data_IF_187287177634
#
_entry.id   IF_187287177634
#
_cell.length_a   1.000
_cell.length_b   1.000
_cell.length_c   1.000
_cell.angle_alpha   90.00
_cell.angle_beta   90.00
_cell.angle_gamma   90.00
#
_symmetry.space_group_name_H-M   'P 1'
#
loop_
_entity.id
_entity.type
_entity.pdbx_description
1 polymer ?
#
# COMPACT_ATOMS: atom_id res chain seq x y z
N UNK A 1 32.15 -33.01 39.62
CA UNK A 1 32.08 -31.30 39.44
C UNK A 1 31.73 -31.58 37.83
N UNK A 2 30.51 -31.74 37.07
CA UNK A 2 30.36 -31.47 35.67
C UNK A 2 30.44 -30.45 34.86
N UNK A 3 31.84 -30.36 34.25
CA UNK A 3 32.57 -29.28 33.46
C UNK A 3 31.21 -29.09 32.27
N UNK A 4 30.53 -30.10 31.52
CA UNK A 4 29.41 -30.15 30.93
C UNK A 4 28.21 -29.04 30.86
N UNK A 5 27.81 -29.09 32.31
CA UNK A 5 26.98 -28.28 32.52
C UNK A 5 26.59 -26.49 31.93
N UNK A 6 27.84 -25.82 32.31
CA UNK A 6 28.34 -25.08 31.76
C UNK A 6 28.31 -24.57 30.26
N UNK A 7 28.88 -25.41 29.39
CA UNK A 7 28.55 -25.32 28.36
C UNK A 7 27.15 -25.47 27.64
N UNK A 8 26.09 -26.28 27.99
CA UNK A 8 24.63 -26.11 27.92
C UNK A 8 24.10 -24.81 28.00
N UNK A 9 24.35 -23.76 29.15
CA UNK A 9 23.59 -22.73 29.29
C UNK A 9 24.06 -21.93 28.85
N UNK A 10 25.84 -21.61 28.62
CA UNK A 10 26.29 -20.73 27.39
C UNK A 10 25.37 -20.70 25.66
N UNK A 11 24.75 -22.02 25.15
CA UNK A 11 24.61 -22.07 23.82
C UNK A 11 22.94 -21.67 23.99
N UNK A 12 22.62 -21.93 24.62
CA UNK A 12 21.24 -21.58 25.09
C UNK A 12 20.80 -19.96 25.57
N UNK A 13 22.16 -19.55 25.95
CA UNK A 13 21.79 -18.00 26.22
C UNK A 13 22.53 -16.84 24.97
N UNK A 14 23.25 -18.01 24.03
CA UNK A 14 24.20 -17.28 22.70
C UNK A 14 22.24 -17.10 21.74
N UNK A 15 21.77 -18.41 21.53
CA UNK A 15 20.32 -18.03 21.31
C UNK A 15 19.03 -17.61 21.32
N UNK A 16 19.15 -17.06 22.58
CA UNK A 16 18.41 -16.41 22.79
C UNK A 16 18.70 -14.90 22.18
N UNK A 17 19.88 -14.60 22.73
CA UNK A 17 20.55 -12.96 22.53
C UNK A 17 20.01 -12.95 20.88
N UNK A 18 20.65 -13.71 19.86
CA UNK A 18 20.25 -13.81 18.63
C UNK A 18 19.53 -13.87 18.54
N UNK A 19 18.02 -14.34 18.64
CA UNK A 19 16.46 -14.12 18.47
C UNK A 19 16.28 -12.89 18.71
N UNK A 20 16.77 -12.18 20.27
CA UNK A 20 16.04 -10.81 20.58
C UNK A 20 17.16 -9.68 19.80
N UNK A 21 18.04 -10.10 18.91
CA UNK A 21 18.78 -9.33 18.34
C UNK A 21 18.14 -9.00 16.72
N UNK A 22 17.58 -10.24 16.68
CA UNK A 22 16.88 -10.33 15.08
C UNK A 22 15.46 -9.69 15.15
N UNK A 23 14.86 -10.12 15.80
CA UNK A 23 13.12 -9.02 16.49
C UNK A 23 13.86 -7.42 16.41
N UNK A 24 14.55 -6.90 17.04
CA UNK A 24 15.22 -5.85 17.11
C UNK A 24 15.27 -5.22 15.74
N UNK A 25 15.59 -6.17 14.87
CA UNK A 25 16.40 -5.88 13.60
C UNK A 25 15.28 -5.36 12.71
N UNK A 26 14.18 -6.12 13.00
CA UNK A 26 12.91 -6.82 11.69
C UNK A 26 12.29 -5.55 12.30
N UNK A 27 11.74 -4.94 13.57
CA UNK A 27 11.17 -4.06 14.07
C UNK A 27 11.79 -2.55 13.31
N UNK A 28 13.56 -2.65 13.64
CA UNK A 28 13.92 -1.25 13.06
C UNK A 28 13.37 -1.28 11.83
N UNK A 29 13.54 -1.95 11.24
CA UNK A 29 13.39 -2.42 9.38
C UNK A 29 11.80 -2.08 9.21
N UNK A 30 11.04 -2.62 9.97
CA UNK A 30 9.44 -2.58 9.69
C UNK A 30 9.60 -0.46 9.69
N UNK A 31 9.73 -0.14 10.85
CA UNK A 31 9.54 1.36 11.21
C UNK A 31 10.08 2.00 10.32
N UNK A 32 11.24 2.03 10.20
CA UNK A 32 11.94 2.58 8.41
C UNK A 32 10.99 2.48 7.64
N UNK A 33 10.40 1.21 6.79
CA UNK A 33 9.75 1.26 5.99
C UNK A 33 8.69 1.81 5.92
N UNK A 34 7.94 1.68 7.05
CA UNK A 34 6.65 2.93 7.67
C UNK A 34 7.22 4.11 6.98
N UNK A 35 8.25 4.67 7.74
CA UNK A 35 8.87 6.01 7.52
C UNK A 35 9.24 6.52 6.34
N UNK A 36 9.70 5.35 5.49
CA UNK A 36 9.89 5.80 3.90
C UNK A 36 8.68 6.04 3.19
N UNK A 37 7.50 4.96 3.65
CA UNK A 37 6.53 5.28 3.00
C UNK A 37 5.44 6.58 3.40
N UNK A 38 5.55 7.07 4.90
CA UNK A 38 5.02 8.13 4.96
C UNK A 38 5.98 9.56 4.56
N UNK A 39 7.25 9.75 4.04
CA UNK A 39 8.04 10.71 3.58
C UNK A 39 7.58 10.92 2.42
N UNK A 40 7.47 9.55 1.25
CA UNK A 40 7.47 9.83 0.24
C UNK A 40 6.41 9.05 -0.48
N UNK A 41 5.59 9.30 -1.12
CA UNK A 41 4.34 9.04 -2.31
C UNK A 41 4.70 7.93 -2.44
N UNK A 42 5.24 6.55 -2.16
CA UNK A 42 5.89 5.73 -2.59
C UNK A 42 4.31 4.62 -3.27
N UNK A 43 3.10 5.23 -2.77
CA UNK A 43 1.72 4.44 -3.22
C UNK A 43 1.83 4.70 -4.84
N UNK A 44 2.61 6.32 -5.33
CA UNK A 44 2.54 6.73 -6.51
C UNK A 44 3.48 5.72 -7.52
N UNK A 45 4.54 5.07 -6.94
CA UNK A 45 5.46 3.95 -7.66
C UNK A 45 4.56 2.53 -7.69
N UNK A 46 3.82 2.50 -6.44
CA UNK A 46 2.86 1.22 -6.53
C UNK A 46 1.89 0.96 -7.47
N UNK A 47 0.88 2.59 -8.12
CA UNK A 47 0.30 2.10 -9.43
C UNK A 47 0.59 1.78 -10.29
N UNK A 48 1.89 1.98 -10.44
CA UNK A 48 2.46 1.51 -12.05
C UNK A 48 2.88 -0.17 -11.76
N UNK A 49 3.19 -0.47 -10.73
CA UNK A 49 3.84 -1.76 -10.52
C UNK A 49 2.41 -2.88 -9.82
N UNK A 50 2.54 -3.78 -11.33
CA UNK A 50 1.24 -5.03 -10.84
C UNK A 50 2.02 -6.18 -10.13
N UNK A 51 2.86 -6.09 -9.86
CA UNK A 51 3.45 -6.74 -8.73
C UNK A 51 3.04 -6.91 -6.91
N UNK A 52 2.70 -5.33 -6.89
CA UNK A 52 2.17 -5.02 -5.73
C UNK A 52 0.77 -5.41 -5.18
N UNK A 53 0.64 -6.00 -4.65
CA UNK A 53 -0.76 -6.59 -4.08
C UNK A 53 -1.69 -5.25 -3.69
N UNK A 54 -3.09 -5.17 -4.52
CA UNK A 54 -3.66 -3.88 -4.50
C UNK A 54 -3.94 -3.39 -2.93
N UNK A 55 -4.28 -4.38 -1.91
CA UNK A 55 -4.60 -3.88 -0.06
C UNK A 55 -3.14 -3.78 0.23
N UNK A 56 -1.76 -3.55 -0.77
CA UNK A 56 -0.87 -3.16 0.34
C UNK A 56 -0.71 -1.85 -0.37
N UNK A 57 -1.07 -1.42 -1.65
CA UNK A 57 -1.36 0.08 -2.24
C UNK A 57 -2.01 1.29 -1.42
N UNK A 58 -3.12 0.27 -1.30
CA UNK A 58 -4.53 1.42 -0.63
C UNK A 58 -3.81 1.57 0.95
N UNK A 59 -3.63 0.69 1.35
CA UNK A 59 -2.85 0.84 2.55
C UNK A 59 -1.27 1.83 2.46
N UNK A 60 -0.61 2.24 1.69
CA UNK A 60 0.24 2.97 1.56
C UNK A 60 -0.18 4.66 1.39
N UNK A 61 -1.35 4.49 0.52
CA UNK A 61 -2.11 5.49 0.51
C UNK A 61 -2.45 6.26 1.30
N UNK A 62 -3.43 5.73 1.89
CA UNK A 62 -4.10 5.59 3.86
C UNK A 62 -3.05 6.19 4.23
N UNK A 63 -1.95 5.56 4.61
CA UNK A 63 -0.82 6.10 5.80
C UNK A 63 -0.28 7.53 5.02
N UNK A 64 -0.38 7.39 3.74
CA UNK A 64 0.38 8.69 3.43
C UNK A 64 -0.35 10.09 3.82
N UNK A 65 -1.95 9.59 3.38
CA UNK A 65 -2.99 10.86 3.51
C UNK A 65 -3.17 10.55 5.42
N UNK A 66 -2.82 10.18 5.96
CA UNK A 66 -3.13 10.19 7.53
C UNK A 66 -2.77 11.18 8.00
N UNK A 67 -3.76 12.36 8.60
CA UNK A 67 -3.10 13.47 9.21
C UNK A 67 -3.50 14.71 8.41
N UNK A 68 -3.43 14.11 7.42
CA UNK A 68 -3.26 15.29 6.07
C UNK A 68 -4.85 15.82 5.77
N UNK A 69 -5.00 16.89 5.42
CA UNK A 69 -6.39 17.34 4.75
C UNK A 69 -6.30 16.95 3.02
N UNK A 70 -7.29 16.26 2.72
CA UNK A 70 -7.18 15.49 1.23
C UNK A 70 -7.88 16.87 0.59
N UNK A 71 -7.20 16.56 -0.70
CA UNK A 71 -7.46 17.66 -1.55
C UNK A 71 -9.51 17.47 -2.14
N UNK A 72 -10.33 18.10 -1.91
CA UNK A 72 -11.96 17.80 -1.93
C UNK A 72 -12.11 17.71 -3.40
N UNK A 73 -13.14 17.40 -3.98
CA UNK A 73 -14.07 17.60 -4.96
C UNK A 73 -15.61 17.68 -4.67
N UNK A 74 -15.99 18.92 -5.68
CA UNK A 74 -17.37 19.60 -4.90
C UNK A 74 -18.71 18.81 -5.03
N UNK A 75 -18.35 17.73 -5.36
CA UNK A 75 -19.86 17.29 -6.24
C UNK A 75 -20.39 15.93 -5.17
N UNK A 76 -19.42 15.58 -4.44
CA UNK A 76 -19.16 13.73 -3.85
C UNK A 76 -20.06 13.99 -2.36
N UNK A 77 -20.34 14.59 -1.74
CA UNK A 77 -21.09 14.94 -0.13
C UNK A 77 -20.27 14.68 0.66
N UNK A 78 -18.29 14.72 0.25
CA UNK A 78 -17.32 14.33 1.17
C UNK A 78 -16.73 15.65 1.39
N UNK A 79 -16.76 16.62 2.19
CA UNK A 79 -15.91 17.40 2.19
C UNK A 79 -16.05 19.19 1.67
N UNK A 80 -15.85 20.75 2.14
CA UNK A 80 -16.25 21.44 2.01
C UNK A 80 -15.61 22.15 0.28
N UNK A 81 -16.07 22.50 -0.25
CA UNK A 81 -15.82 23.17 -1.73
C UNK A 81 -14.87 24.12 -1.69
N UNK A 82 -13.63 23.68 -2.58
CA UNK A 82 -12.06 25.05 -2.71
C UNK A 82 -12.10 25.52 -3.76
N UNK A 83 -13.44 25.23 -4.93
CA UNK A 83 -12.93 25.78 -6.05
C UNK A 83 -14.34 26.78 -6.01
N UNK A 84 -14.83 26.83 -5.66
CA UNK A 84 -16.31 27.82 -5.28
C UNK A 84 -15.76 29.33 -4.60
N UNK A 85 -14.91 29.46 -3.92
CA UNK A 85 -14.48 30.66 -3.15
C UNK A 85 -13.31 31.09 -3.99
N UNK A 86 -13.49 31.52 -5.19
CA UNK A 86 -13.16 32.90 -5.50
C UNK A 86 -12.65 34.09 -4.37
N UNK A 87 -12.08 34.17 -4.04
CA UNK A 87 -11.65 35.00 -2.13
C UNK A 87 -11.39 33.88 -1.49
N UNK A 88 -10.28 33.46 -1.24
CA UNK A 88 -9.60 33.23 -0.04
C UNK A 88 -8.23 32.58 -0.78
N UNK A 89 -7.49 33.97 -0.39
CA UNK A 89 -6.08 33.95 -0.85
C UNK A 89 -5.49 32.83 0.78
N UNK A 90 -4.11 32.15 0.10
CA UNK A 90 -3.75 31.15 1.21
C UNK A 90 -3.92 29.71 1.11
N UNK A 91 -4.46 29.04 0.26
CA UNK A 91 -4.18 27.75 -0.05
C UNK A 91 -4.33 27.48 -1.78
N UNK A 92 -3.19 27.59 -2.30
CA UNK A 92 -3.15 26.97 -3.83
C UNK A 92 -2.23 25.48 -3.33
N UNK A 93 -3.53 24.71 -2.72
CA UNK A 93 -2.73 22.96 -2.81
C UNK A 93 -2.24 22.67 -4.44
N UNK A 94 -0.87 22.22 -4.05
CA UNK A 94 -0.37 22.13 -5.23
C UNK A 94 -1.20 21.12 -6.20
N UNK A 95 -1.83 21.93 -7.23
CA UNK A 95 -2.57 21.20 -8.20
C UNK A 95 -1.78 19.66 -8.53
N UNK A 96 -0.90 19.47 -8.56
CA UNK A 96 0.21 17.91 -8.51
C UNK A 96 -0.92 17.01 -7.36
N UNK A 97 -0.81 17.39 -6.68
CA UNK A 97 -1.13 16.80 -5.12
C UNK A 97 -3.21 16.37 -5.78
N UNK A 98 -3.77 17.38 -6.30
CA UNK A 98 -4.90 17.05 -6.95
C UNK A 98 -5.12 16.06 -7.34
N UNK A 99 -4.36 16.32 -8.62
CA UNK A 99 -3.59 15.36 -10.12
C UNK A 99 -3.48 13.89 -9.10
N UNK A 100 -2.66 13.89 -8.62
CA UNK A 100 -2.23 12.19 -8.27
C UNK A 100 -3.28 11.70 -7.15
N UNK A 101 -3.88 12.70 -6.13
CA UNK A 101 -5.24 11.77 -5.53
C UNK A 101 -5.82 11.21 -6.22
N UNK A 102 -6.52 12.23 -7.43
CA UNK A 102 -7.84 11.77 -8.20
C UNK A 102 -7.05 10.63 -9.36
N UNK A 103 -6.34 10.16 -9.57
CA UNK A 103 -5.59 9.42 -10.29
C UNK A 103 -5.27 8.35 -9.39
N UNK A 104 -4.96 8.04 -8.45
CA UNK A 104 -4.89 7.03 -7.45
C UNK A 104 -7.07 6.55 -6.97
N UNK A 105 -7.53 7.66 -6.85
CA UNK A 105 -9.30 6.81 -6.59
C UNK A 105 -9.66 6.18 -8.06
N UNK A 106 -9.25 7.07 -8.68
CA UNK A 106 -9.81 6.29 -10.41
C UNK A 106 -8.71 5.21 -10.79
N UNK A 107 -7.82 4.62 -10.70
CA UNK A 107 -7.02 3.51 -10.14
C UNK A 107 -7.69 2.09 -9.12
N UNK A 108 -7.99 2.85 -7.84
CA UNK A 108 -8.75 1.76 -7.59
C UNK A 108 -9.84 1.61 -7.33
N UNK A 109 -10.53 2.27 -8.17
CA UNK A 109 -12.11 2.33 -8.45
C UNK A 109 -12.08 1.21 -9.79
N UNK A 110 -11.15 1.14 -10.74
CA UNK A 110 -10.76 0.25 -11.67
C UNK A 110 -10.08 -1.73 -11.52
N UNK A 111 -9.59 -1.45 -10.70
CA UNK A 111 -8.92 -2.18 -9.95
C UNK A 111 -9.91 -3.25 -8.90
N UNK A 112 -10.31 -3.04 -8.23
CA UNK A 112 -11.19 -3.38 -6.84
C UNK A 112 -11.50 -4.46 -7.37
N UNK A 113 -12.36 -4.72 -9.19
CA UNK A 113 -12.73 -5.98 -9.25
C UNK A 113 -11.92 -6.99 -9.70
N UNK A 114 -10.80 -6.19 -10.48
CA UNK A 114 -9.46 -7.05 -11.21
C UNK A 114 -8.41 -7.17 -9.99
N UNK A 115 -9.28 -8.13 -9.57
CA UNK A 115 -7.40 -8.57 -8.43
C UNK A 115 -7.66 -10.31 -8.68
N UNK A 116 -6.47 -10.58 -8.84
CA UNK A 116 -5.99 -12.08 -8.67
C UNK A 116 -6.75 -12.35 -7.18
N UNK A 117 -6.50 -14.22 -7.03
CA UNK A 117 -6.80 -14.54 -6.11
C UNK A 117 -5.25 -14.54 -4.96
N UNK A 118 -4.06 -14.29 -5.37
CA UNK A 118 -2.99 -13.77 -4.85
C UNK A 118 -3.11 -12.40 -3.78
N UNK A 119 -3.84 -11.67 -4.54
CA UNK A 119 -3.90 -10.22 -4.39
C UNK A 119 -3.60 -8.99 -4.67
N UNK A 120 -2.87 -9.46 -5.95
CA UNK A 120 -2.03 -8.74 -6.97
C UNK A 120 -3.52 -8.33 -8.04
N UNK A 121 -2.90 -7.08 -8.74
CA UNK A 121 -3.76 -6.27 -9.63
C UNK A 121 -3.52 -7.09 -10.47
N UNK A 122 -4.99 -7.66 -11.68
CA UNK A 122 -4.79 -8.79 -13.07
C UNK A 122 -3.98 -7.47 -14.04
N UNK A 123 -3.10 -8.35 -14.81
CA UNK A 123 -2.63 -7.49 -16.04
C UNK A 123 -3.39 -7.54 -17.16
N UNK A 124 -3.26 -7.06 -17.93
CA UNK A 124 -4.55 -6.98 -19.35
C UNK A 124 -4.19 -8.12 -19.72
N UNK A 125 -2.91 -8.58 -19.70
CA UNK A 125 -2.98 -10.32 -20.21
C UNK A 125 -4.07 -11.53 -19.15
N UNK A 126 -3.81 -11.00 -18.02
CA UNK A 126 -4.66 -12.12 -16.98
C UNK A 126 -5.94 -11.78 -17.26
N UNK A 127 -6.39 -10.20 -17.66
CA UNK A 127 -8.33 -9.46 -18.59
C UNK A 127 -8.54 -10.74 -19.22
N UNK A 128 -7.30 -10.71 -20.49
CA UNK A 128 -7.70 -11.21 -21.66
C UNK A 128 -8.28 -12.85 -21.52
N UNK A 129 -6.93 -13.27 -21.02
CA UNK A 129 -7.15 -14.94 -20.77
C UNK A 129 -8.72 -14.96 -19.29
N UNK A 130 -8.86 -14.37 -18.34
CA UNK A 130 -9.77 -14.41 -17.87
C UNK A 130 -11.37 -14.51 -18.21
N UNK A 131 -11.21 -13.36 -19.63
CA UNK A 131 -12.42 -13.47 -20.39
C UNK A 131 -12.25 -14.30 -21.89
N UNK A 132 -11.47 -14.67 -22.09
CA UNK A 132 -11.56 -15.99 -22.75
C UNK A 132 -12.30 -17.09 -21.75
N UNK A 133 -11.73 -17.58 -21.00
CA UNK A 133 -12.47 -18.80 -20.34
C UNK A 133 -13.88 -18.45 -20.07
N UNK A 134 -14.38 -17.24 -19.36
CA UNK A 134 -15.73 -17.19 -19.44
C UNK A 134 -16.18 -17.42 -20.48
N UNK A 135 -15.80 -16.81 -21.57
CA UNK A 135 -16.59 -16.72 -23.24
C UNK A 135 -16.55 -18.38 -23.72
N UNK A 136 -15.37 -19.03 -23.68
CA UNK A 136 -15.47 -20.63 -24.00
C UNK A 136 -16.07 -21.54 -23.69
N UNK A 137 -15.86 -21.43 -21.82
CA UNK A 137 -16.81 -22.00 -21.30
C UNK A 137 -18.71 -21.94 -21.36
N UNK A 138 -18.70 -20.71 -22.00
CA UNK A 138 -20.21 -20.64 -22.62
C UNK A 138 -20.85 -21.10 -24.09
N UNK A 139 -19.76 -21.13 -24.63
CA UNK A 139 -20.09 -21.89 -26.03
C UNK A 139 -20.65 -23.70 -26.11
N UNK A 140 -19.67 -23.83 -24.97
CA UNK A 140 -19.88 -25.17 -24.99
C UNK A 140 -20.54 -26.22 -24.14
N UNK A 141 -21.43 -25.57 -23.64
CA UNK A 141 -22.86 -25.40 -22.52
C UNK A 141 -24.20 -25.84 -23.98
#
# INVERSE_FOLDING_TARGET
>A
MNRWVFLLFGVVFCLYACSHIQARRNAKEFTRRQQDTMQTAYWKTMMADTLVPFAATVSAFELYWKGKQRPIRDEDNEGENIFEREKKEENSGNLNEVYDYKKFLNWKQKNQYRIKENGMVMTEYDIIQQWKKDHSDTTSR
#
